data_IF_978905592968
#
_entry.id   IF_978905592968
#
_cell.length_a   1.000
_cell.length_b   1.000
_cell.length_c   1.000
_cell.angle_alpha   90.00
_cell.angle_beta   90.00
_cell.angle_gamma   90.00
#
_symmetry.space_group_name_H-M   'P 1'
#
loop_
_entity.id
_entity.type
_entity.pdbx_description
1 polymer ?
#
# COMPACT_ATOMS: atom_id res chain seq x y z
N UNK A 1 12.45 82.69 -39.44
CA UNK A 1 13.83 81.96 -38.26
C UNK A 1 13.94 80.75 -38.02
N UNK A 2 15.43 80.06 -37.83
CA UNK A 2 15.71 79.00 -37.81
C UNK A 2 15.31 78.28 -35.93
N UNK A 3 15.75 77.21 -35.72
CA UNK A 3 16.24 76.50 -34.65
C UNK A 3 15.37 75.88 -33.70
N UNK A 4 14.94 74.62 -33.49
CA UNK A 4 15.31 73.76 -32.38
C UNK A 4 14.73 73.11 -31.42
N UNK A 5 14.33 71.61 -30.75
CA UNK A 5 15.06 70.87 -31.19
C UNK A 5 14.22 69.49 -30.65
N UNK A 6 15.09 68.50 -30.81
CA UNK A 6 14.69 67.38 -29.73
C UNK A 6 13.45 66.56 -30.18
N UNK A 7 13.85 65.40 -30.87
CA UNK A 7 14.45 63.82 -30.50
C UNK A 7 13.09 63.87 -29.26
N UNK A 8 12.26 62.66 -29.19
CA UNK A 8 12.32 61.41 -28.66
C UNK A 8 11.50 60.14 -29.43
N UNK A 9 12.48 59.12 -29.54
CA UNK A 9 12.49 57.93 -30.22
C UNK A 9 11.60 57.16 -28.90
N UNK A 10 10.58 56.71 -29.19
CA UNK A 10 10.25 55.85 -27.88
C UNK A 10 10.45 54.29 -28.59
N UNK A 11 11.13 53.32 -27.93
CA UNK A 11 11.66 51.94 -28.15
C UNK A 11 10.28 51.50 -28.14
N UNK A 12 10.25 50.52 -29.59
CA UNK A 12 8.77 49.43 -29.55
C UNK A 12 9.42 48.35 -28.41
N UNK A 13 8.68 47.82 -27.03
CA UNK A 13 9.17 46.78 -26.48
C UNK A 13 8.20 45.76 -27.07
N UNK A 14 8.53 44.92 -27.68
CA UNK A 14 7.59 43.85 -28.03
C UNK A 14 7.79 42.64 -27.23
N UNK A 15 7.44 42.33 -25.93
CA UNK A 15 7.54 40.89 -25.10
C UNK A 15 6.90 39.85 -25.60
N UNK A 16 8.11 39.04 -26.16
CA UNK A 16 7.86 37.35 -26.20
C UNK A 16 7.37 36.93 -24.97
N UNK A 17 6.69 36.71 -24.56
CA UNK A 17 6.10 35.68 -23.13
C UNK A 17 6.40 34.15 -23.88
N UNK A 18 7.41 33.57 -23.63
CA UNK A 18 7.60 31.94 -23.58
C UNK A 18 6.88 31.60 -22.55
N UNK A 19 5.66 30.47 -22.92
CA UNK A 19 5.05 30.38 -21.46
C UNK A 19 5.66 28.32 -21.75
N UNK A 20 6.69 28.64 -21.15
CA UNK A 20 6.89 26.75 -20.82
C UNK A 20 5.78 26.17 -19.84
N UNK A 21 5.19 25.46 -20.78
CA UNK A 21 4.48 24.10 -19.57
C UNK A 21 5.40 23.32 -18.80
N UNK A 22 5.50 23.41 -17.77
CA UNK A 22 6.14 22.37 -17.01
C UNK A 22 5.05 21.38 -16.65
N UNK A 23 5.14 19.88 -17.50
CA UNK A 23 4.60 19.27 -16.53
C UNK A 23 5.62 18.40 -15.67
N UNK A 24 4.41 18.65 -14.57
CA UNK A 24 5.21 17.63 -13.11
C UNK A 24 4.64 16.46 -13.75
N UNK A 25 5.63 15.26 -13.39
CA UNK A 25 4.86 13.43 -13.71
C UNK A 25 4.77 13.50 -11.83
N UNK A 26 3.28 13.73 -11.46
CA UNK A 26 3.99 13.23 -9.90
C UNK A 26 3.83 11.95 -10.34
N UNK A 27 5.11 11.25 -10.16
CA UNK A 27 5.70 9.94 -9.73
C UNK A 27 5.30 9.65 -7.94
N UNK A 28 4.24 9.17 -7.75
CA UNK A 28 3.55 8.68 -6.14
C UNK A 28 4.62 7.64 -6.30
N UNK A 29 5.65 8.38 -5.20
CA UNK A 29 6.80 7.55 -4.25
C UNK A 29 6.66 7.22 -3.28
N UNK A 30 6.34 5.79 -3.23
CA UNK A 30 5.56 5.27 -2.16
C UNK A 30 6.71 5.96 -0.73
N UNK A 31 6.23 6.77 0.16
CA UNK A 31 7.17 6.86 1.58
C UNK A 31 7.23 5.41 2.23
N UNK A 32 8.40 5.40 2.42
CA UNK A 32 8.97 4.27 3.18
C UNK A 32 8.29 4.24 4.83
N UNK A 33 7.91 3.03 5.07
CA UNK A 33 7.07 2.64 6.50
C UNK A 33 8.53 2.99 7.73
N UNK A 34 8.27 3.55 8.89
CA UNK A 34 9.18 3.85 9.99
C UNK A 34 9.47 2.18 10.12
N UNK A 35 11.21 2.42 10.44
CA UNK A 35 12.22 0.93 10.68
C UNK A 35 11.83 0.76 11.56
N UNK A 36 11.43 -0.80 11.64
CA UNK A 36 11.15 -1.86 12.59
C UNK A 36 9.67 -1.95 12.87
N UNK A 37 8.70 -1.35 11.58
CA UNK A 37 7.48 -2.00 11.05
C UNK A 37 7.25 -3.43 11.68
N UNK A 38 6.17 -4.08 12.14
CA UNK A 38 5.98 -5.40 12.08
C UNK A 38 4.68 -5.87 12.04
N UNK A 39 3.78 -7.04 11.70
CA UNK A 39 2.51 -8.03 12.14
C UNK A 39 3.36 -9.26 12.25
N UNK A 40 2.25 -9.99 13.10
CA UNK A 40 2.75 -11.22 13.57
C UNK A 40 1.25 -12.16 13.63
N UNK A 41 1.42 -13.15 13.33
CA UNK A 41 0.02 -14.10 13.62
C UNK A 41 0.35 -14.27 15.24
N UNK A 42 -0.32 -14.10 15.88
CA UNK A 42 -1.16 -14.43 17.15
C UNK A 42 -1.92 -15.51 17.22
N UNK A 43 -2.46 -16.15 16.07
CA UNK A 43 -3.38 -17.43 15.95
C UNK A 43 -3.59 -17.69 14.27
N UNK A 44 -3.86 -18.74 13.99
CA UNK A 44 -2.96 -19.62 14.59
C UNK A 44 -1.67 -19.80 14.75
N UNK A 45 -0.97 -21.56 15.56
CA UNK A 45 0.14 -21.07 16.15
C UNK A 45 0.94 -21.63 14.53
N UNK A 46 2.34 -21.19 13.94
CA UNK A 46 2.86 -21.96 12.96
C UNK A 46 2.67 -23.46 13.42
N UNK A 47 2.52 -24.19 12.03
CA UNK A 47 2.68 -25.70 12.14
C UNK A 47 1.56 -26.33 12.58
N UNK A 48 0.46 -25.48 13.11
CA UNK A 48 -0.86 -26.26 13.72
C UNK A 48 -2.18 -27.09 13.34
N UNK A 49 -2.59 -28.07 13.65
CA UNK A 49 -3.30 -28.71 12.94
C UNK A 49 -4.70 -28.02 13.38
N UNK A 50 -5.37 -27.66 11.98
CA UNK A 50 -6.62 -26.76 12.58
C UNK A 50 -7.89 -27.65 12.02
N UNK A 51 -8.69 -28.20 12.88
CA UNK A 51 -9.98 -29.32 13.03
C UNK A 51 -10.90 -28.34 12.35
N UNK A 52 -11.69 -29.31 11.75
CA UNK A 52 -12.62 -28.60 10.57
C UNK A 52 -12.22 -28.57 9.64
N UNK A 53 -13.34 -26.88 9.14
CA UNK A 53 -12.98 -25.94 7.44
C UNK A 53 -12.74 -24.91 7.99
N UNK A 54 -12.73 -24.32 9.10
CA UNK A 54 -12.14 -23.06 9.40
C UNK A 54 -11.37 -22.62 10.38
N UNK A 55 -10.67 -21.72 10.38
CA UNK A 55 -10.04 -21.28 11.35
C UNK A 55 -9.79 -19.49 11.70
N UNK A 56 -9.69 -19.11 12.53
CA UNK A 56 -9.56 -17.67 13.19
C UNK A 56 -8.08 -17.15 12.81
N UNK A 57 -8.00 -16.26 11.97
CA UNK A 57 -6.55 -15.35 11.41
C UNK A 57 -6.70 -14.25 12.62
N UNK A 58 -5.63 -14.21 13.70
CA UNK A 58 -5.13 -13.13 14.60
C UNK A 58 -4.00 -12.50 14.18
N UNK A 59 -3.63 -10.81 14.15
CA UNK A 59 -2.58 -10.32 14.27
C UNK A 59 -2.63 -9.40 15.33
N UNK A 60 -1.52 -9.41 15.58
CA UNK A 60 -0.69 -8.13 16.37
C UNK A 60 -0.08 -7.41 15.36
N UNK A 61 0.12 -5.54 15.07
CA UNK A 61 1.41 -4.64 14.60
C UNK A 61 1.77 -4.26 15.55
N UNK A 62 3.06 -4.19 15.23
CA UNK A 62 3.98 -3.06 16.16
C UNK A 62 4.85 -2.35 14.92
N UNK A 63 4.73 -0.72 15.41
CA UNK A 63 5.56 0.40 14.86
C UNK A 63 4.70 0.89 13.49
N UNK A 64 3.70 0.26 13.32
CA UNK A 64 3.14 0.93 12.06
C UNK A 64 0.79 0.88 12.56
N UNK A 65 0.48 1.94 12.00
CA UNK A 65 -0.89 1.79 12.64
C UNK A 65 -1.47 1.45 11.66
N UNK A 66 -2.54 1.02 12.04
CA UNK A 66 -3.81 0.21 11.16
C UNK A 66 -4.37 0.88 11.16
N UNK A 67 -5.27 1.56 9.79
CA UNK A 67 -6.48 2.57 9.62
C UNK A 67 -7.51 1.31 8.88
N UNK A 68 -8.36 2.10 8.46
CA UNK A 68 -9.32 1.76 7.10
C UNK A 68 -9.20 1.87 5.88
N UNK A 69 -9.06 1.24 5.08
CA UNK A 69 -8.62 1.29 3.37
C UNK A 69 -8.81 2.31 3.29
N UNK A 70 -7.70 3.05 1.94
CA UNK A 70 -8.14 4.44 1.54
C UNK A 70 -7.57 5.37 2.14
N UNK A 71 -6.83 5.40 3.33
CA UNK A 71 -6.23 6.34 4.32
C UNK A 71 -4.91 6.54 3.86
N UNK A 72 -4.65 8.05 3.26
CA UNK A 72 -3.79 7.59 1.92
C UNK A 72 -2.42 8.62 3.23
N UNK A 73 -2.57 8.80 5.20
CA UNK A 73 -1.65 9.06 5.66
C UNK A 73 -0.56 8.34 5.91
N UNK A 74 0.85 8.57 5.43
CA UNK A 74 2.21 8.15 5.62
C UNK A 74 2.72 7.56 6.96
N UNK A 75 2.84 6.37 7.17
CA UNK A 75 3.15 5.39 8.14
C UNK A 75 1.95 4.92 8.40
N UNK A 76 1.09 4.83 7.99
CA UNK A 76 -0.73 4.14 7.92
C UNK A 76 -0.65 2.91 6.78
N UNK A 77 -1.16 2.32 7.09
CA UNK A 77 -1.49 0.63 6.31
C UNK A 77 -2.94 -0.13 6.50
N UNK A 78 -3.08 -1.39 6.38
CA UNK A 78 -4.37 -1.89 6.44
C UNK A 78 -4.02 -3.49 6.30
N UNK A 79 -4.44 -4.50 6.92
CA UNK A 79 -4.11 -5.61 6.50
C UNK A 79 -4.81 -6.48 5.25
N UNK A 80 -3.91 -7.41 4.77
CA UNK A 80 -4.36 -8.46 3.96
C UNK A 80 -4.02 -9.64 3.81
N UNK A 81 -4.64 -11.03 3.52
CA UNK A 81 -4.00 -12.11 3.43
C UNK A 81 -4.30 -12.91 2.34
N UNK A 82 -2.95 -13.23 1.82
CA UNK A 82 -2.78 -14.23 0.51
C UNK A 82 -3.14 -15.81 1.23
N UNK A 83 -4.05 -15.91 0.74
CA UNK A 83 -4.27 -17.47 1.09
C UNK A 83 -3.95 -18.42 0.13
N UNK A 84 -2.64 -19.64 0.07
CA UNK A 84 -2.31 -20.82 -0.62
C UNK A 84 -1.98 -19.78 -2.11
N UNK A 85 -1.50 -18.83 -1.94
CA UNK A 85 -0.81 -17.75 -2.38
C UNK A 85 0.45 -16.83 -2.51
N UNK A 86 1.04 -16.72 -3.40
CA UNK A 86 2.55 -15.77 -3.40
C UNK A 86 2.08 -13.84 -3.37
N UNK A 87 2.64 -13.29 -2.68
CA UNK A 87 2.81 -11.80 -2.63
C UNK A 87 3.20 -11.28 -3.97
N UNK A 88 2.24 -10.10 -4.48
CA UNK A 88 2.47 -9.59 -5.94
C UNK A 88 3.82 -9.89 -6.00
N UNK A 89 4.48 -8.99 -7.33
CA UNK A 89 6.08 -8.61 -7.68
C UNK A 89 6.19 -7.12 -6.97
N UNK A 90 7.13 -7.24 -6.41
CA UNK A 90 7.57 -5.35 -6.17
C UNK A 90 6.83 -4.76 -6.91
N UNK A 91 6.72 -3.63 -6.04
CA UNK A 91 6.41 -2.33 -6.84
C UNK A 91 4.73 -2.41 -7.78
N UNK A 92 4.21 -3.55 -7.36
CA UNK A 92 2.92 -3.84 -7.57
C UNK A 92 1.87 -3.84 -6.86
N UNK A 93 0.50 -3.93 -6.93
CA UNK A 93 -0.37 -3.39 -5.79
C UNK A 93 -1.18 -5.06 -5.07
N UNK A 94 -1.13 -5.37 -4.42
CA UNK A 94 -1.85 -6.34 -3.81
C UNK A 94 -3.58 -6.89 -4.64
N UNK A 95 -3.40 -8.03 -5.19
CA UNK A 95 -4.64 -8.77 -6.06
C UNK A 95 -6.00 -8.51 -5.68
N UNK A 96 -6.98 -8.72 -6.12
CA UNK A 96 -8.24 -8.80 -5.98
C UNK A 96 -8.91 -9.96 -6.40
N UNK A 97 -7.82 -10.93 -6.51
CA UNK A 97 -8.86 -12.08 -7.00
C UNK A 97 -9.99 -13.03 -5.41
N UNK A 98 -10.73 -13.09 -5.43
CA UNK A 98 -11.66 -13.38 -4.21
C UNK A 98 -11.24 -14.88 -4.20
N UNK A 99 -11.34 -14.80 -2.61
CA UNK A 99 -11.23 -16.30 -1.99
C UNK A 99 -9.52 -16.27 -2.10
N UNK A 100 -8.71 -15.71 -3.04
CA UNK A 100 -7.09 -16.14 -2.91
C UNK A 100 -6.38 -14.99 -2.17
N UNK A 101 -7.23 -13.69 -2.26
CA UNK A 101 -6.80 -12.25 -1.64
C UNK A 101 -7.88 -12.01 -0.70
N UNK A 102 -7.56 -11.89 0.73
CA UNK A 102 -8.39 -11.18 1.77
C UNK A 102 -8.04 -9.94 2.18
N UNK A 103 -8.93 -8.64 1.58
CA UNK A 103 -8.90 -7.46 1.82
C UNK A 103 -9.71 -6.95 3.38
N UNK A 104 -8.98 -6.63 4.22
CA UNK A 104 -9.14 -6.33 5.73
C UNK A 104 -9.27 -4.83 5.47
N UNK A 105 -10.26 -4.03 5.25
CA UNK A 105 -10.54 -2.51 5.00
C UNK A 105 -10.92 -1.96 5.60
N UNK A 106 -11.15 -2.25 7.00
CA UNK A 106 -12.11 -1.55 8.09
C UNK A 106 -11.00 -1.52 9.79
N UNK A 107 -9.57 -1.96 9.47
CA UNK A 107 -8.67 -2.30 10.42
C UNK A 107 -8.69 -3.27 11.08
N UNK A 108 -9.29 -4.56 10.49
CA UNK A 108 -9.99 -5.87 11.46
C UNK A 108 -8.47 -6.15 11.64
N UNK A 109 -7.98 -6.58 13.27
CA UNK A 109 -7.23 -7.73 13.34
C UNK A 109 -7.43 -9.22 13.50
N UNK A 110 -8.76 -9.64 13.00
CA UNK A 110 -9.09 -10.75 13.01
C UNK A 110 -10.12 -10.87 11.91
N UNK A 111 -9.96 -12.60 11.46
CA UNK A 111 -10.57 -12.74 10.28
C UNK A 111 -11.07 -14.52 10.46
N UNK A 112 -12.20 -14.86 10.44
CA UNK A 112 -12.62 -16.17 10.17
C UNK A 112 -12.38 -16.45 8.29
N UNK A 113 -11.07 -17.24 8.63
CA UNK A 113 -10.83 -18.06 6.88
C UNK A 113 -12.03 -19.41 7.42
N UNK A 114 -12.90 -19.44 6.13
CA UNK A 114 -13.41 -20.62 6.11
C UNK A 114 -13.55 -21.12 4.88
N UNK A 115 -14.12 -22.33 5.12
CA UNK A 115 -14.04 -23.47 3.40
C UNK A 115 -12.71 -24.11 2.94
N UNK A 116 -11.89 -23.78 3.93
CA UNK A 116 -10.54 -24.66 3.77
C UNK A 116 -11.01 -26.13 3.73
N UNK A 117 -9.94 -26.91 2.55
CA UNK A 117 -9.47 -27.98 1.71
C UNK A 117 -9.03 -29.23 3.08
N UNK A 118 -8.81 -29.68 3.23
CA UNK A 118 -7.90 -31.26 3.79
C UNK A 118 -6.61 -30.50 2.97
N UNK A 119 -5.65 -30.22 3.90
CA UNK A 119 -4.62 -30.11 3.23
C UNK A 119 -3.64 -29.27 4.26
N UNK A 120 -2.05 -29.07 3.79
CA UNK A 120 -1.40 -27.87 4.04
C UNK A 120 -2.08 -26.82 3.65
N UNK A 121 -1.56 -25.71 4.55
CA UNK A 121 -1.93 -24.58 3.77
C UNK A 121 -1.16 -23.60 4.61
N UNK A 122 -0.86 -22.35 3.61
CA UNK A 122 -0.13 -21.10 3.93
C UNK A 122 -1.02 -19.82 4.04
N UNK A 123 -0.90 -19.27 5.05
CA UNK A 123 -1.59 -17.88 4.72
C UNK A 123 -0.34 -16.42 5.14
N UNK A 124 0.05 -15.69 4.60
CA UNK A 124 0.93 -14.56 4.16
C UNK A 124 0.12 -13.41 4.51
N UNK A 125 0.32 -13.15 5.70
CA UNK A 125 0.16 -11.44 5.83
C UNK A 125 0.73 -10.75 5.27
N UNK A 126 0.12 -9.50 5.23
CA UNK A 126 1.07 -8.19 4.41
C UNK A 126 0.00 -6.98 4.68
N UNK A 127 0.31 -5.90 5.12
CA UNK A 127 0.15 -4.51 4.81
C UNK A 127 0.44 -3.66 3.76
N UNK A 128 -0.54 -2.97 3.43
CA UNK A 128 -1.14 -2.05 2.02
C UNK A 128 -1.08 -1.32 2.69
N UNK A 129 -0.60 0.02 1.96
CA UNK A 129 -0.71 1.21 2.10
C UNK A 129 -2.38 1.78 1.47
N UNK A 130 -2.73 2.86 1.01
CA UNK A 130 -4.20 3.47 1.42
C UNK A 130 -4.24 3.01 -0.19
N UNK A 131 -3.47 3.05 -1.02
CA UNK A 131 -4.12 1.92 -2.47
C UNK A 131 -3.74 0.56 -2.91
N UNK A 132 -4.01 -0.26 -1.47
CA UNK A 132 -3.16 -1.57 -1.62
C UNK A 132 -2.11 -1.78 -2.22
N UNK A 133 -0.81 -0.54 -2.18
CA UNK A 133 0.27 -1.17 -2.51
C UNK A 133 1.29 -1.83 -1.37
N UNK A 134 1.52 -2.73 -1.51
CA UNK A 134 1.92 -3.19 -0.09
C UNK A 134 3.50 -1.79 0.31
N UNK A 135 3.03 -1.72 1.58
CA UNK A 135 4.56 -1.02 1.79
C UNK A 135 5.84 -1.48 2.01
N UNK A 136 7.05 -0.27 2.29
CA UNK A 136 8.55 -0.33 1.91
C UNK A 136 8.70 0.35 3.32
N UNK A 137 9.56 -0.59 3.76
CA UNK A 137 10.43 -2.31 3.84
C UNK A 137 8.79 -2.66 3.85
N UNK A 138 8.44 -3.86 2.96
CA UNK A 138 7.00 -4.85 3.22
C UNK A 138 7.56 -5.20 4.97
N UNK A 139 6.28 -5.40 5.14
CA UNK A 139 5.65 -5.97 6.37
C UNK A 139 4.46 -6.91 6.54
N UNK A 140 5.03 -8.06 6.60
CA UNK A 140 4.94 -9.55 6.24
C UNK A 140 4.79 -10.32 7.29
N UNK A 141 4.31 -11.28 7.87
CA UNK A 141 4.18 -12.50 8.12
C UNK A 141 3.56 -13.95 7.55
N UNK A 142 4.27 -15.19 8.39
CA UNK A 142 3.61 -15.98 7.86
C UNK A 142 3.33 -17.44 8.52
N UNK A 143 2.18 -17.63 8.71
CA UNK A 143 1.79 -18.50 9.02
C UNK A 143 1.34 -19.88 8.13
N UNK A 144 1.70 -21.55 8.65
CA UNK A 144 1.85 -22.71 8.41
C UNK A 144 0.47 -23.16 8.75
N UNK A 145 -0.24 -24.05 8.33
CA UNK A 145 -1.42 -25.12 8.96
C UNK A 145 -1.67 -26.33 8.48
N UNK A 146 -2.14 -27.29 9.00
CA UNK A 146 -2.82 -28.78 8.13
C UNK A 146 -3.83 -28.52 8.89
N UNK A 147 -4.60 -28.64 8.01
CA UNK A 147 -6.40 -29.31 8.01
C UNK A 147 -6.20 -30.94 7.19
N UNK A 148 -6.70 -31.62 8.75
CA UNK A 148 -6.33 -33.58 8.33
C UNK A 148 -7.80 -33.85 7.48
#
# INVERSE_FOLDING_TARGET
MISSLDTYLRPLVVGFFVLTLVSCTDTSESEPAEPGASINFVHPEDGSTIEGNSVVLRLAASGIEIVPAGTMEPGTGHHHFAVDADLPPAGAPIPTVEGTYIHLGQAQIEYELTGLSSGAHVVIAVVGDGAHMPVDPWVVDTVRFVVP
#
